data_IF_747444412091
#
_entry.id   IF_747444412091
#
_cell.length_a   1.000
_cell.length_b   1.000
_cell.length_c   1.000
_cell.angle_alpha   90.00
_cell.angle_beta   90.00
_cell.angle_gamma   90.00
#
_symmetry.space_group_name_H-M   'P 1'
#
loop_
_entity.id
_entity.type
_entity.pdbx_description
1 polymer ?
#
# COMPACT_ATOMS: atom_id res chain seq x y z
N UNK A 1 60.72 -2.06 -33.55
CA UNK A 1 59.57 -0.93 -32.55
C UNK A 1 58.85 -0.84 -32.25
N UNK A 2 58.07 -2.05 -32.08
CA UNK A 2 56.21 -2.28 -33.07
C UNK A 2 55.33 -3.47 -31.72
N UNK A 3 55.78 -4.15 -31.47
CA UNK A 3 55.47 -5.52 -30.73
C UNK A 3 55.02 -5.25 -29.28
N UNK A 4 55.52 -4.21 -28.08
CA UNK A 4 55.33 -3.45 -26.57
C UNK A 4 54.56 -3.19 -26.80
N UNK A 5 53.84 -2.06 -28.01
CA UNK A 5 52.38 -1.23 -27.50
C UNK A 5 50.99 -1.60 -27.74
N UNK A 6 51.01 -3.24 -28.50
CA UNK A 6 50.05 -3.58 -28.98
C UNK A 6 49.51 -4.69 -27.37
N UNK A 7 50.28 -5.14 -26.75
CA UNK A 7 49.90 -6.13 -25.23
C UNK A 7 49.54 -4.69 -24.55
N UNK A 8 50.33 -3.56 -24.39
CA UNK A 8 49.48 -2.64 -23.24
C UNK A 8 48.61 -2.16 -23.36
N UNK A 9 48.22 -1.74 -24.70
CA UNK A 9 46.33 -1.66 -24.88
C UNK A 9 45.28 -2.68 -24.72
N UNK A 10 45.64 -3.87 -25.06
CA UNK A 10 44.98 -5.09 -24.35
C UNK A 10 44.85 -4.98 -22.63
N UNK A 11 45.21 -4.99 -21.78
CA UNK A 11 45.33 -4.71 -20.61
C UNK A 11 44.64 -3.71 -20.09
N UNK A 12 44.68 -2.52 -20.50
CA UNK A 12 44.04 -1.38 -20.28
C UNK A 12 42.67 -1.90 -20.48
N UNK A 13 42.22 -2.38 -21.54
CA UNK A 13 40.33 -2.56 -21.86
C UNK A 13 39.92 -3.75 -21.24
N UNK A 14 40.76 -4.76 -20.71
CA UNK A 14 40.45 -5.51 -19.83
C UNK A 14 40.34 -4.87 -17.94
N UNK A 15 40.96 -3.89 -18.18
CA UNK A 15 40.81 -3.54 -16.49
C UNK A 15 39.88 -2.54 -16.27
N UNK A 16 38.98 -2.32 -17.77
CA UNK A 16 37.88 -1.47 -17.81
C UNK A 16 36.40 -2.08 -17.44
N UNK A 17 36.35 -3.42 -17.79
CA UNK A 17 35.49 -4.74 -17.89
C UNK A 17 35.12 -5.38 -16.78
N UNK A 18 35.59 -4.67 -15.55
CA UNK A 18 35.37 -5.44 -14.47
C UNK A 18 35.07 -4.92 -13.21
N UNK A 19 34.42 -3.50 -13.60
CA UNK A 19 33.85 -2.03 -12.22
C UNK A 19 32.71 -1.59 -12.29
N UNK A 20 31.60 -2.09 -13.21
CA UNK A 20 30.62 -2.44 -13.18
C UNK A 20 29.61 -3.40 -13.45
N UNK A 21 29.90 -4.28 -12.41
CA UNK A 21 28.52 -5.12 -11.29
C UNK A 21 27.97 -4.39 -10.96
N UNK A 22 26.46 -4.62 -11.40
CA UNK A 22 25.35 -3.24 -10.42
C UNK A 22 25.54 -3.84 -9.37
N UNK A 23 25.59 -3.33 -8.50
CA UNK A 23 25.40 -3.74 -6.24
C UNK A 23 23.90 -4.09 -6.51
N UNK A 24 23.80 -5.21 -6.82
CA UNK A 24 22.34 -5.31 -6.26
C UNK A 24 22.21 -5.14 -4.88
N UNK A 25 22.23 -3.70 -4.41
CA UNK A 25 21.96 -3.69 -2.91
C UNK A 25 20.71 -4.39 -3.11
N UNK A 26 20.97 -5.52 -2.44
CA UNK A 26 19.87 -6.80 -1.72
C UNK A 26 19.02 -5.56 -0.75
N UNK A 27 17.98 -5.12 -0.92
CA UNK A 27 17.30 -4.12 -0.09
C UNK A 27 17.19 -4.80 0.95
N UNK A 28 17.78 -4.80 2.03
CA UNK A 28 17.08 -5.74 3.13
C UNK A 28 15.82 -5.97 3.27
N UNK A 29 14.64 -7.04 3.26
CA UNK A 29 13.68 -7.60 3.26
C UNK A 29 13.40 -6.79 4.88
N UNK A 30 12.37 -5.67 5.31
CA UNK A 30 12.47 -5.11 6.29
C UNK A 30 12.22 -6.51 7.41
N UNK A 31 12.34 -7.15 8.20
CA UNK A 31 12.01 -8.13 9.47
C UNK A 31 11.42 -7.38 10.27
N UNK A 32 11.39 -6.00 10.86
CA UNK A 32 9.94 -5.69 11.77
C UNK A 32 9.07 -4.65 10.80
N UNK A 33 8.23 -4.90 11.66
CA UNK A 33 6.33 -4.56 11.02
C UNK A 33 6.18 -2.81 11.88
N UNK A 34 6.05 -2.19 10.91
CA UNK A 34 5.36 -0.88 11.72
C UNK A 34 3.79 -0.98 13.13
N UNK A 35 3.50 -2.41 13.11
CA UNK A 35 2.70 -2.63 14.03
C UNK A 35 3.57 -3.22 15.36
N UNK A 36 4.47 -3.67 15.33
CA UNK A 36 5.12 -3.07 16.72
C UNK A 36 5.38 -2.18 17.21
N UNK A 37 5.47 -1.43 16.44
CA UNK A 37 5.73 0.37 17.20
C UNK A 37 4.69 1.26 16.74
N UNK A 38 3.92 0.67 17.47
CA UNK A 38 2.23 1.83 17.58
C UNK A 38 2.25 2.65 18.64
N UNK A 39 2.10 3.66 18.49
CA UNK A 39 1.90 5.22 19.40
C UNK A 39 0.55 4.21 20.05
N UNK A 40 0.60 4.84 21.54
CA UNK A 40 -0.26 4.42 22.71
C UNK A 40 -1.60 5.27 21.74
N UNK A 41 -1.52 6.58 21.07
CA UNK A 41 -2.92 7.36 21.19
C UNK A 41 -2.15 8.44 19.67
N UNK A 42 -3.28 8.89 19.29
CA UNK A 42 -3.78 9.65 18.08
C UNK A 42 -3.12 10.83 18.77
N UNK A 43 -2.78 11.78 17.75
CA UNK A 43 -2.03 12.93 18.13
C UNK A 43 -3.44 13.74 18.39
N UNK A 44 -4.59 13.51 18.57
CA UNK A 44 -5.67 14.46 19.23
C UNK A 44 -6.72 13.68 18.28
N UNK A 45 -8.29 14.83 18.65
CA UNK A 45 -9.29 14.94 17.60
C UNK A 45 -10.23 13.56 18.71
N UNK A 46 -11.56 13.46 18.27
CA UNK A 46 -12.21 12.68 19.41
C UNK A 46 -12.97 11.65 17.98
N UNK A 47 -12.48 11.62 16.17
CA UNK A 47 -13.23 10.47 15.47
C UNK A 47 -14.15 11.08 14.73
N UNK A 48 -14.38 12.35 14.85
CA UNK A 48 -15.92 12.57 14.41
C UNK A 48 -15.34 13.49 13.29
N UNK A 49 -16.77 13.82 12.46
CA UNK A 49 -16.43 14.63 10.89
C UNK A 49 -15.98 15.82 11.06
N UNK A 50 -16.15 16.71 12.62
CA UNK A 50 -15.45 17.73 12.77
C UNK A 50 -14.47 18.58 13.60
N UNK A 51 -14.19 16.93 13.92
CA UNK A 51 -13.01 16.60 15.01
C UNK A 51 -12.47 15.35 14.57
N UNK A 52 -11.67 14.76 13.93
CA UNK A 52 -11.16 13.75 12.97
C UNK A 52 -10.13 13.46 13.67
N UNK A 53 -9.54 12.34 14.03
CA UNK A 53 -8.38 11.86 14.45
C UNK A 53 -7.31 12.25 14.11
N UNK A 54 -6.22 13.33 14.38
CA UNK A 54 -5.31 13.60 13.84
C UNK A 54 -3.75 12.21 13.50
N UNK A 55 -3.17 12.34 12.96
CA UNK A 55 -1.72 11.37 12.52
C UNK A 55 -0.99 12.16 11.74
N UNK A 56 0.30 12.38 12.98
CA UNK A 56 1.50 13.28 12.48
C UNK A 56 2.74 12.22 12.34
N UNK A 57 2.43 10.90 12.61
CA UNK A 57 3.81 9.89 12.43
C UNK A 57 3.37 8.37 12.42
N UNK A 58 4.24 7.98 11.74
CA UNK A 58 3.69 6.28 11.37
C UNK A 58 3.66 5.83 12.40
N UNK A 59 3.93 5.68 13.48
CA UNK A 59 3.59 4.89 14.53
C UNK A 59 1.80 4.96 14.79
N UNK A 60 1.60 6.08 14.72
CA UNK A 60 0.36 6.68 14.80
C UNK A 60 -0.74 5.84 13.38
N UNK A 61 -0.10 6.32 12.43
CA UNK A 61 -1.12 5.70 11.48
C UNK A 61 -1.11 3.83 11.59
N UNK A 62 0.10 3.51 12.21
CA UNK A 62 0.15 2.00 12.32
C UNK A 62 -0.64 1.71 13.33
N UNK A 63 -1.08 2.38 14.61
CA UNK A 63 -1.54 2.24 15.33
C UNK A 63 -3.42 1.85 15.04
N UNK A 64 -4.00 2.58 14.09
CA UNK A 64 -4.70 2.70 12.70
C UNK A 64 -4.54 1.59 12.27
N UNK A 65 -3.80 0.70 11.42
CA UNK A 65 -4.20 -0.29 11.12
C UNK A 65 -3.86 -1.62 12.03
N UNK A 66 -3.33 -1.44 13.00
CA UNK A 66 -3.63 -2.51 14.32
C UNK A 66 -5.00 -2.40 15.06
N UNK A 67 -5.33 -1.68 15.06
CA UNK A 67 -7.04 -1.24 15.88
C UNK A 67 -7.66 -2.08 14.64
N UNK A 68 -7.65 -1.91 13.57
CA UNK A 68 -8.63 -1.99 12.29
C UNK A 68 -8.72 -3.82 12.15
N UNK A 69 -7.44 -4.03 11.91
CA UNK A 69 -7.08 -5.73 12.12
C UNK A 69 -7.26 -6.36 13.18
N UNK A 70 -7.73 -5.95 14.23
CA UNK A 70 -7.83 -6.81 15.52
C UNK A 70 -8.96 -7.23 15.32
N UNK A 71 -10.15 -6.33 14.92
CA UNK A 71 -11.52 -7.26 14.21
C UNK A 71 -12.28 -6.69 16.16
N UNK A 72 -11.83 -6.02 16.94
CA UNK A 72 -12.37 -5.96 18.07
C UNK A 72 -13.49 -4.92 17.91
N UNK A 73 -14.92 -5.00 18.28
CA UNK A 73 -15.93 -4.40 18.04
C UNK A 73 -15.54 -2.47 18.22
N UNK A 74 -14.84 -2.49 19.29
CA UNK A 74 -14.77 -1.20 19.93
C UNK A 74 -13.11 -0.84 19.44
N UNK A 75 -12.87 -0.99 18.24
CA UNK A 75 -11.45 -0.75 17.70
C UNK A 75 -11.77 -0.71 16.02
N UNK A 76 -12.97 -1.23 15.54
CA UNK A 76 -12.95 -0.98 14.11
C UNK A 76 -13.38 0.40 13.27
N UNK A 77 -12.98 1.54 14.53
CA UNK A 77 -13.40 2.66 13.65
C UNK A 77 -14.40 2.72 12.72
N UNK A 78 -15.80 1.95 12.85
CA UNK A 78 -16.69 2.03 11.53
C UNK A 78 -17.53 3.93 11.75
N UNK A 79 -17.16 4.14 10.71
CA UNK A 79 -17.42 5.55 10.65
C UNK A 79 -16.89 6.51 11.00
N UNK A 80 -15.55 6.48 11.53
CA UNK A 80 -15.11 7.77 11.82
C UNK A 80 -13.98 7.60 11.21
N UNK A 81 -13.56 9.63 11.55
CA UNK A 81 -13.04 10.09 10.81
C UNK A 81 -11.58 10.53 11.17
N UNK A 82 -10.33 10.41 10.11
CA UNK A 82 -9.31 10.53 10.29
C UNK A 82 -8.40 11.75 9.08
N UNK A 83 -7.81 12.30 9.51
CA UNK A 83 -6.66 13.41 9.04
C UNK A 83 -5.11 13.17 9.16
N UNK A 84 -4.52 13.45 8.20
CA UNK A 84 -3.01 13.33 8.15
C UNK A 84 -2.85 14.97 8.76
N UNK A 85 -1.86 15.35 9.59
CA UNK A 85 -1.43 16.67 10.14
C UNK A 85 0.29 16.63 9.34
N UNK A 86 0.65 15.89 9.59
CA UNK A 86 1.85 15.63 8.93
C UNK A 86 2.18 14.93 7.89
N UNK A 87 3.49 14.91 7.25
CA UNK A 87 4.26 13.95 6.08
C UNK A 87 4.85 12.92 6.86
N UNK A 88 4.18 11.52 6.42
CA UNK A 88 4.64 10.53 7.21
C UNK A 88 5.29 9.35 6.25
N UNK A 89 6.85 9.02 6.73
CA UNK A 89 7.84 8.36 6.06
C UNK A 89 7.36 6.52 6.42
N UNK A 90 7.72 6.02 5.83
CA UNK A 90 6.76 4.43 6.66
C UNK A 90 8.28 3.46 5.86
N UNK A 91 9.40 4.08 5.61
CA UNK A 91 10.64 4.08 5.02
C UNK A 91 11.17 2.54 6.45
N UNK A 92 12.06 2.00 6.10
CA UNK A 92 12.64 0.62 7.17
C UNK A 92 11.94 -0.34 7.93
N UNK A 93 10.40 -0.56 7.05
CA UNK A 93 9.83 -1.35 7.92
C UNK A 93 8.25 -1.89 7.16
N UNK A 94 8.54 -3.10 7.25
CA UNK A 94 7.40 -3.63 6.46
C UNK A 94 5.75 -2.73 7.02
N UNK A 95 4.64 -2.63 6.26
CA UNK A 95 3.68 -2.66 6.06
C UNK A 95 2.52 -3.38 7.10
N UNK A 96 1.80 -3.29 7.58
CA UNK A 96 0.64 -4.45 7.82
C UNK A 96 -0.60 -3.49 6.59
N UNK A 97 -1.18 -3.80 5.74
CA UNK A 97 -2.14 -2.90 5.50
C UNK A 97 -3.47 -2.55 6.51
N UNK A 98 -4.21 -1.64 6.37
CA UNK A 98 -5.18 -0.93 7.25
C UNK A 98 -6.16 -2.07 6.47
N UNK A 99 -6.92 -2.92 7.45
CA UNK A 99 -8.06 -3.73 6.76
C UNK A 99 -7.08 -5.10 6.06
N UNK A 100 -6.41 -5.75 6.91
CA UNK A 100 -5.94 -6.77 6.52
C UNK A 100 -6.55 -8.27 6.25
N UNK A 101 -6.70 -8.11 5.23
CA UNK A 101 -7.43 -9.91 4.76
C UNK A 101 -7.65 -9.84 3.21
N UNK A 102 -8.60 -11.07 2.97
CA UNK A 102 -9.65 -10.53 1.78
C UNK A 102 -11.12 -10.85 2.42
N UNK A 103 -11.40 -10.41 3.70
CA UNK A 103 -12.94 -10.53 3.81
C UNK A 103 -13.45 -8.78 4.90
N UNK A 104 -14.51 -8.96 4.30
CA UNK A 104 -14.83 -7.26 5.42
C UNK A 104 -14.85 -7.24 7.04
N UNK A 105 -14.64 -8.99 7.42
CA UNK A 105 -14.62 -8.32 8.85
C UNK A 105 -13.73 -7.65 9.03
N UNK A 106 -12.56 -7.52 8.71
CA UNK A 106 -11.19 -6.51 9.28
C UNK A 106 -11.01 -5.28 8.37
N UNK A 107 -12.41 -4.88 7.44
CA UNK A 107 -12.35 -3.94 6.47
C UNK A 107 -11.99 -2.55 7.46
N UNK A 108 -11.33 -1.86 6.35
CA UNK A 108 -11.34 -0.31 7.11
C UNK A 108 -12.85 0.72 6.76
N UNK A 109 -13.28 1.07 7.86
CA UNK A 109 -15.22 1.25 7.32
C UNK A 109 -15.29 3.05 8.20
N UNK A 110 -14.43 3.55 7.98
CA UNK A 110 -13.97 5.08 8.52
C UNK A 110 -13.46 6.41 7.23
N UNK A 111 -13.79 7.52 7.42
CA UNK A 111 -13.09 8.00 6.54
C UNK A 111 -11.59 8.99 6.44
N UNK A 112 -10.67 8.97 5.73
CA UNK A 112 -9.54 8.92 5.64
C UNK A 112 -9.03 10.33 4.64
N UNK A 113 -8.32 11.38 5.55
CA UNK A 113 -8.94 12.68 4.86
C UNK A 113 -6.79 12.89 4.80
N UNK A 114 -6.07 12.61 3.85
CA UNK A 114 -4.60 12.83 3.87
C UNK A 114 -4.06 14.46 4.06
N UNK A 115 -5.01 15.55 3.49
CA UNK A 115 -5.19 16.57 4.12
C UNK A 115 -3.86 17.69 3.00
N UNK A 116 -3.37 16.72 1.43
CA UNK A 116 -2.32 16.94 0.79
C UNK A 116 -0.83 17.00 1.30
N UNK A 117 -1.29 15.55 2.17
CA UNK A 117 -0.03 14.93 2.85
C UNK A 117 0.62 13.69 1.67
N UNK A 118 1.85 13.79 2.11
CA UNK A 118 2.57 12.81 1.30
C UNK A 118 3.40 11.78 2.17
N UNK A 119 2.76 10.58 1.98
CA UNK A 119 3.09 9.13 2.38
C UNK A 119 4.58 8.52 1.92
N UNK A 120 5.54 8.19 2.01
CA UNK A 120 6.92 7.81 1.83
C UNK A 120 7.09 6.07 1.53
N UNK A 121 8.18 5.61 1.36
CA UNK A 121 9.02 4.35 1.62
C UNK A 121 8.26 3.20 1.79
N UNK A 122 6.61 3.39 1.64
CA UNK A 122 5.81 2.22 1.49
C UNK A 122 6.17 0.65 1.09
N UNK A 123 6.21 -0.18 2.34
CA UNK A 123 6.92 -1.29 1.57
C UNK A 123 5.69 -2.79 2.09
N UNK A 124 5.15 -3.34 1.66
CA UNK A 124 4.03 -4.32 1.75
C UNK A 124 4.58 -5.42 1.00
N UNK A 125 4.77 -6.75 2.16
CA UNK A 125 5.27 -7.83 1.26
C UNK A 125 4.17 -8.83 1.61
N UNK A 126 2.99 -9.11 0.91
CA UNK A 126 2.27 -10.17 1.66
C UNK A 126 2.17 -11.82 0.61
N UNK A 127 3.11 -11.82 0.05
CA UNK A 127 3.66 -13.30 -0.58
C UNK A 127 3.68 -14.30 0.17
N UNK A 128 3.04 -15.19 -0.07
CA UNK A 128 2.59 -16.31 0.76
C UNK A 128 0.77 -16.36 1.74
N UNK A 129 0.53 -15.16 1.61
CA UNK A 129 -0.98 -15.18 2.37
C UNK A 129 -1.82 -14.65 1.85
N UNK A 130 -2.19 -14.59 0.38
CA UNK A 130 -3.12 -14.40 -0.66
C UNK A 130 -4.32 -13.08 0.12
N UNK A 131 -3.61 -12.23 0.50
CA UNK A 131 -4.26 -11.23 1.18
C UNK A 131 -4.42 -9.97 0.58
N UNK A 132 -5.05 -8.72 0.60
CA UNK A 132 -5.02 -7.76 -0.18
C UNK A 132 -4.28 -6.95 0.28
N UNK A 133 -3.27 -5.90 -0.55
CA UNK A 133 -2.12 -5.25 -0.47
C UNK A 133 -2.32 -4.00 -1.10
N UNK A 134 -1.67 -3.02 -0.20
CA UNK A 134 -2.01 -1.41 -0.40
C UNK A 134 -1.40 -0.62 1.10
N UNK A 135 -1.48 0.59 1.10
CA UNK A 135 -1.57 1.53 2.32
C UNK A 135 -2.55 0.73 2.62
N UNK A 136 -3.88 0.67 2.21
CA UNK A 136 -4.69 -0.25 2.93
C UNK A 136 -5.35 -1.74 2.44
N UNK A 137 -5.36 -2.55 2.86
CA UNK A 137 -6.49 -3.76 2.07
C UNK A 137 -7.35 -3.88 1.87
N UNK A 138 -8.41 -4.07 3.13
CA UNK A 138 -9.84 -3.62 2.05
C UNK A 138 -10.29 -2.48 2.83
N UNK A 139 -11.06 -1.94 1.76
CA UNK A 139 -11.93 -0.36 2.10
C UNK A 139 -13.41 -0.95 2.11
N UNK A 140 -14.36 -0.64 3.20
CA UNK A 140 -15.70 -0.87 2.91
C UNK A 140 -16.14 0.35 2.93
N UNK A 141 -17.31 1.11 2.32
CA UNK A 141 -17.79 2.32 2.48
C UNK A 141 -18.88 1.68 3.08
N UNK A 142 -19.84 2.43 3.83
CA UNK A 142 -21.21 2.76 4.81
C UNK A 142 -21.77 3.99 4.49
N UNK A 143 -21.70 4.78 3.41
CA UNK A 143 -22.44 5.87 3.19
C UNK A 143 -21.82 6.25 2.05
N UNK A 144 -22.42 7.18 1.17
CA UNK A 144 -21.71 7.61 -0.12
C UNK A 144 -20.62 9.20 0.02
N UNK A 145 -20.32 9.13 0.97
CA UNK A 145 -19.23 10.21 1.25
C UNK A 145 -17.79 9.51 1.05
N UNK A 146 -17.20 9.90 0.43
CA UNK A 146 -15.65 9.72 0.00
C UNK A 146 -14.88 9.32 1.21
N UNK A 147 -13.72 8.08 0.89
CA UNK A 147 -13.65 7.74 1.72
C UNK A 147 -12.04 7.48 2.27
N UNK A 148 -11.71 7.41 0.80
CA UNK A 148 -10.11 7.72 0.65
C UNK A 148 -9.89 9.50 0.26
N UNK A 149 -9.36 10.24 0.72
CA UNK A 149 -8.69 11.59 -0.14
C UNK A 149 -7.28 12.55 0.11
N UNK A 150 -7.48 13.05 -0.95
CA UNK A 150 -6.30 14.00 -0.64
C UNK A 150 -5.12 13.83 -0.08
N UNK A 151 -4.24 12.46 -1.09
CA UNK A 151 -2.69 12.17 -0.48
C UNK A 151 -2.01 11.50 -1.44
N UNK A 152 -0.87 11.56 -1.41
CA UNK A 152 0.28 10.81 -2.53
C UNK A 152 1.10 10.01 -1.49
N UNK A 153 1.32 8.81 -2.08
CA UNK A 153 2.05 7.94 -1.78
C UNK A 153 3.22 7.42 -2.81
N UNK A 154 4.30 7.35 -2.39
CA UNK A 154 5.70 7.88 -3.41
C UNK A 154 6.76 6.95 -2.76
N UNK A 155 7.08 6.05 -3.85
CA UNK A 155 8.38 5.44 -3.61
C UNK A 155 7.77 3.93 -2.91
N UNK A 156 6.15 3.28 -3.27
CA UNK A 156 5.56 1.93 -3.08
C UNK A 156 6.75 1.57 -3.37
N UNK A 157 6.79 0.04 -2.54
CA UNK A 157 6.91 -1.47 -3.01
C UNK A 157 5.52 -2.60 -3.01
N UNK A 158 4.79 -3.04 -3.36
CA UNK A 158 3.99 -3.81 -2.87
C UNK A 158 4.29 -5.02 -3.90
N UNK A 159 4.36 -6.53 -3.05
CA UNK A 159 4.12 -7.68 -3.35
C UNK A 159 2.96 -8.40 -2.87
N UNK A 160 2.02 -8.73 -3.61
CA UNK A 160 1.25 -9.96 -3.41
C UNK A 160 0.75 -11.26 -3.66
N UNK A 161 1.05 -12.47 -3.25
CA UNK A 161 0.44 -13.45 -4.06
C UNK A 161 1.30 -14.71 -3.78
N UNK A 162 1.42 -15.96 -3.76
CA UNK A 162 1.50 -17.27 -3.90
C UNK A 162 0.97 -17.91 -2.98
N UNK A 163 -0.38 -18.60 -3.04
CA UNK A 163 -0.39 -19.46 -1.82
C UNK A 163 0.38 -20.81 -2.67
N UNK A 164 1.19 -21.66 -2.00
CA UNK A 164 1.75 -22.52 -2.23
C UNK A 164 0.58 -23.84 -2.36
N UNK A 165 -0.28 -23.32 -2.19
CA UNK A 165 -1.77 -24.55 -2.19
C UNK A 165 -2.31 -24.00 -3.50
N UNK A 166 -2.46 -24.90 -4.53
CA UNK A 166 -3.23 -24.34 -6.22
C UNK A 166 -4.72 -25.31 -5.84
N UNK A 167 -5.00 -26.04 -4.58
CA UNK A 167 -5.91 -26.25 -4.26
C UNK A 167 -7.04 -25.52 -2.89
N UNK A 168 -6.25 -24.41 -2.59
CA UNK A 168 -6.95 -23.64 -1.84
C UNK A 168 -7.86 -22.81 -2.88
N UNK A 169 -9.07 -22.50 -2.30
CA UNK A 169 -10.31 -21.70 -2.81
C UNK A 169 -9.75 -20.80 -3.59
N UNK A 170 -9.90 -19.85 -4.45
CA UNK A 170 -8.88 -18.85 -5.52
C UNK A 170 -9.73 -17.55 -3.38
N UNK A 171 -8.65 -17.53 -3.49
CA UNK A 171 -8.45 -16.25 -1.76
C UNK A 171 -8.49 -15.14 -3.44
N UNK A 172 -9.54 -14.15 -3.68
CA UNK A 172 -9.32 -13.23 -4.60
C UNK A 172 -8.85 -12.15 -3.86
N UNK A 173 -8.28 -11.34 -4.29
CA UNK A 173 -7.18 -10.56 -3.47
C UNK A 173 -6.49 -9.73 -4.59
N UNK A 174 -6.50 -8.48 -4.43
CA UNK A 174 -6.19 -7.17 -5.05
C UNK A 174 -4.75 -6.66 -4.23
N UNK A 175 -4.17 -6.24 -5.59
CA UNK A 175 -2.87 -5.01 -4.95
C UNK A 175 -2.89 -3.80 -5.64
N UNK A 176 -2.65 -2.72 -5.02
CA UNK A 176 -2.99 -1.35 -5.65
C UNK A 176 -1.99 -0.27 -4.24
N UNK A 177 -1.01 0.63 -4.69
CA UNK A 177 -0.65 1.10 -4.36
C UNK A 177 -1.49 1.79 -3.23
N UNK A 178 -2.57 2.12 -3.38
CA UNK A 178 -3.48 3.42 -2.18
C UNK A 178 -3.82 2.02 -1.74
N UNK A 179 -4.57 1.03 -2.33
CA UNK A 179 -6.28 -0.35 -1.86
C UNK A 179 -6.12 -1.50 -2.93
N UNK A 180 -5.91 -2.34 -1.97
CA UNK A 180 -6.08 -3.72 -2.08
C UNK A 180 -7.43 -4.14 -3.12
N UNK A 181 -8.42 -3.82 -2.26
CA UNK A 181 -9.74 -3.90 -2.64
C UNK A 181 -10.80 -2.77 -1.89
N UNK A 182 -11.33 -2.26 -2.91
CA UNK A 182 -13.11 -1.52 -2.35
C UNK A 182 -14.12 -2.31 -2.76
N UNK A 183 -15.26 -2.15 -2.13
CA UNK A 183 -16.02 -2.54 -1.81
C UNK A 183 -17.21 -2.05 -0.87
N UNK A 184 -18.53 -2.26 -0.97
CA UNK A 184 -19.39 -1.69 -0.32
C UNK A 184 -19.75 -3.04 0.80
N UNK A 185 -20.15 -2.41 2.18
CA UNK A 185 -20.61 -3.06 2.87
C UNK A 185 -22.10 -3.73 3.00
N UNK A 186 -22.64 -5.30 2.83
CA UNK A 186 -23.81 -5.41 3.06
C UNK A 186 -24.46 -4.84 3.62
N UNK A 187 -25.83 -4.46 3.80
CA UNK A 187 -27.03 -3.84 4.35
C UNK A 187 -26.68 -2.74 4.50
N UNK A 188 -25.11 -1.46 3.96
CA UNK A 188 -24.97 -0.29 4.50
C UNK A 188 -25.88 0.45 3.12
N UNK A 189 -25.77 1.89 3.54
CA UNK A 189 -26.98 2.84 2.69
C UNK A 189 -25.08 3.22 1.36
N UNK A 190 -24.36 2.72 1.34
CA UNK A 190 -23.12 3.53 0.53
C UNK A 190 -23.87 2.49 -1.03
N UNK A 191 -24.01 3.10 -1.96
CA UNK A 191 -23.97 2.57 -3.57
C UNK A 191 -22.83 2.82 -4.07
N UNK A 192 -21.78 3.92 -3.25
CA UNK A 192 -20.44 3.31 -4.08
C UNK A 192 -19.57 3.35 -3.05
N UNK A 193 -18.04 3.42 -3.31
CA UNK A 193 -17.21 3.76 -2.62
C UNK A 193 -16.09 4.88 -3.20
N UNK A 194 -16.09 5.72 -2.51
CA UNK A 194 -15.16 7.42 -3.29
C UNK A 194 -14.15 6.98 -2.92
N UNK A 195 -13.34 7.94 -3.85
CA UNK A 195 -11.93 7.87 -4.17
C UNK A 195 -11.52 9.35 -4.70
N UNK A 196 -10.87 10.41 -4.09
CA UNK A 196 -10.75 11.42 -4.66
C UNK A 196 -9.17 12.46 -4.35
N UNK A 197 -8.63 12.48 -5.37
CA UNK A 197 -7.36 13.42 -5.52
C UNK A 197 -6.00 12.01 -4.57
N UNK A 198 -6.15 11.20 -5.20
CA UNK A 198 -5.24 10.50 -4.28
C UNK A 198 -4.27 9.69 -5.49
N UNK A 199 -2.61 9.56 -5.36
CA UNK A 199 -2.07 9.43 -6.07
C UNK A 199 -0.86 8.32 -5.58
N UNK A 200 -0.33 7.75 -6.72
CA UNK A 200 0.59 6.54 -6.25
C UNK A 200 2.10 6.92 -7.14
N UNK A 201 3.12 6.23 -6.83
CA UNK A 201 3.97 6.05 -7.73
C UNK A 201 4.82 4.61 -7.00
N UNK A 202 5.59 3.77 -7.82
CA UNK A 202 6.17 2.87 -7.44
C UNK A 202 6.56 1.50 -8.56
N UNK A 203 6.24 0.50 -7.41
CA UNK A 203 6.02 -1.16 -7.89
C UNK A 203 4.95 -1.49 -7.04
N UNK A 204 3.88 -2.13 -8.20
CA UNK A 204 3.39 -3.62 -8.11
C UNK A 204 3.40 -4.55 -8.60
N UNK A 205 3.29 -5.81 -7.99
CA UNK A 205 3.60 -7.22 -7.94
C UNK A 205 2.32 -8.13 -7.26
N UNK A 206 1.31 -8.77 -8.26
CA UNK A 206 0.58 -9.18 -7.49
C UNK A 206 0.00 -10.50 -8.72
N UNK A 207 -0.10 -11.73 -7.78
CA UNK A 207 -0.56 -13.32 -8.87
C UNK A 207 -1.80 -13.27 -9.23
N UNK A 208 -3.00 -12.27 -8.35
CA UNK A 208 -4.17 -12.25 -8.57
C UNK A 208 -4.41 -10.94 -9.52
N UNK A 209 -4.88 -10.00 -8.86
CA UNK A 209 -5.29 -8.32 -10.02
C UNK A 209 -4.31 -7.37 -8.86
N UNK A 210 -3.87 -6.85 -10.09
CA UNK A 210 -2.71 -5.97 -9.91
C UNK A 210 -3.10 -4.54 -10.29
N UNK A 211 -3.39 -3.40 -9.29
CA UNK A 211 -4.01 -2.08 -10.24
C UNK A 211 -2.49 -1.65 -9.71
N UNK A 212 -2.13 -0.27 -10.80
CA UNK A 212 -1.37 0.90 -10.17
C UNK A 212 -1.68 1.15 -9.14
N UNK A 213 -2.82 1.83 -8.78
CA UNK A 213 -3.27 2.79 -7.51
C UNK A 213 -4.60 1.51 -6.76
N UNK A 214 -5.52 0.96 -7.36
CA UNK A 214 -6.02 0.33 -6.73
C UNK A 214 -6.14 -1.32 -7.10
N UNK A 215 -5.92 -2.70 -6.46
CA UNK A 215 -6.21 -3.65 -6.85
C UNK A 215 -7.43 -4.89 -7.24
N UNK A 216 -8.43 -4.26 -7.42
CA UNK A 216 -9.84 -4.59 -7.02
C UNK A 216 -11.14 -3.87 -6.69
N UNK A 217 -11.81 -3.35 -7.22
CA UNK A 217 -12.82 -2.59 -7.33
C UNK A 217 -14.42 -2.74 -7.45
N UNK A 218 -14.84 -2.54 -6.82
CA UNK A 218 -16.71 -3.07 -6.94
C UNK A 218 -17.22 -1.54 -6.34
N UNK A 219 -17.94 -0.85 -7.82
CA UNK A 219 -19.18 0.36 -7.34
C UNK A 219 -17.67 1.23 -7.12
N UNK A 220 -16.66 1.80 -7.39
CA UNK A 220 -15.83 2.86 -7.30
C UNK A 220 -15.86 4.05 -7.88
N UNK A 221 -16.23 5.28 -7.14
CA UNK A 221 -16.23 6.34 -8.02
C UNK A 221 -14.78 7.02 -7.89
N UNK A 222 -14.09 7.19 -8.89
CA UNK A 222 -12.32 7.28 -8.43
C UNK A 222 -12.82 8.81 -9.67
N UNK A 223 -11.90 9.60 -8.74
CA UNK A 223 -11.62 10.89 -9.24
C UNK A 223 -10.32 11.71 -9.16
N UNK A 224 -9.92 12.36 -10.46
CA UNK A 224 -8.76 13.33 -9.87
C UNK A 224 -7.24 12.49 -9.41
N UNK A 225 -7.40 11.03 -9.40
CA UNK A 225 -6.40 10.16 -9.14
C UNK A 225 -5.46 9.76 -10.13
N UNK A 226 -4.09 9.96 -9.80
CA UNK A 226 -2.91 8.90 -10.51
C UNK A 226 -2.13 8.05 -10.42
N UNK A 227 -1.46 7.18 -11.10
CA UNK A 227 -0.54 6.05 -11.34
C UNK A 227 0.72 6.34 -11.73
N UNK A 228 1.34 6.57 -11.35
CA UNK A 228 2.63 6.23 -11.95
C UNK A 228 3.67 5.24 -11.54
N UNK A 229 3.32 3.87 -11.67
CA UNK A 229 3.35 2.81 -11.12
C UNK A 229 3.89 1.29 -12.05
N UNK A 230 5.32 0.93 -11.74
CA UNK A 230 5.19 -0.37 -12.37
C UNK A 230 4.52 -1.12 -11.99
N UNK A 231 3.27 -2.18 -12.91
CA UNK A 231 2.70 -3.41 -12.45
C UNK A 231 2.90 -4.12 -13.02
N UNK A 232 3.26 -5.47 -12.55
CA UNK A 232 3.17 -6.75 -12.69
C UNK A 232 2.37 -7.75 -12.21
N UNK A 233 1.47 -7.96 -13.11
CA UNK A 233 0.32 -8.83 -13.23
C UNK A 233 0.27 -10.07 -13.74
N UNK A 234 -0.41 -11.02 -13.16
CA UNK A 234 -0.53 -12.73 -13.69
C UNK A 234 -1.86 -13.04 -14.16
N UNK A 235 -2.90 -12.59 -13.54
CA UNK A 235 -4.17 -13.06 -13.40
C UNK A 235 -4.45 -12.04 -14.66
N UNK A 236 -5.21 -10.36 -13.67
CA UNK A 236 -5.57 -9.36 -14.46
C UNK A 236 -4.36 -8.29 -13.72
N UNK A 237 -4.13 -7.51 -14.85
CA UNK A 237 -3.45 -6.24 -14.41
C UNK A 237 -3.97 -4.99 -15.54
N UNK A 238 -4.03 -3.87 -14.86
CA UNK A 238 -4.38 -2.65 -15.19
C UNK A 238 -3.17 -1.92 -14.46
N UNK A 239 -2.99 -0.42 -14.92
CA UNK A 239 -1.98 0.53 -14.75
C UNK A 239 -2.98 1.89 -13.88
N UNK A 240 -4.46 1.30 -13.21
CA UNK A 240 -4.71 2.31 -12.65
C UNK A 240 -5.24 1.42 -11.93
N UNK A 241 -6.27 0.66 -12.45
CA UNK A 241 -7.48 -0.37 -11.48
C UNK A 241 -7.07 -1.91 -12.45
#
# INVERSE_FOLDING_TARGET
MGKRKKLLGLVLVVCMLFTLTPITSRADVPTEKWTDFTAADFAGGSGTKDDPYQIATAGQLAKLASEVNSGVPEQTHLGEYFKLTAPIDLSGKRWIPIGYGNASSKAFSGYFDGNNQVITGLYVDERGNNVCAGLFGVVVAVSDETVLKNFCIKNATIYAGNSTDANASPDIYGAGVLVGSLTTMGGSRATFVGVENCQGTGQVDSKMYAGGLIGDASRAHVSDCSADVTVTGRCISGGFI
#
